data_IF_449783804543
#
_entry.id   IF_449783804543
#
_cell.length_a   1.000
_cell.length_b   1.000
_cell.length_c   1.000
_cell.angle_alpha   90.00
_cell.angle_beta   90.00
_cell.angle_gamma   90.00
#
_symmetry.space_group_name_H-M   'P 1'
#
loop_
_entity.id
_entity.type
_entity.pdbx_description
1 polymer ?
#
# COMPACT_ATOMS: atom_id res chain seq x y z
N UNK A 1 10.93 9.51 -23.16
CA UNK A 1 10.05 8.59 -23.76
C UNK A 1 8.48 8.61 -23.84
N UNK A 2 7.46 8.53 -25.10
CA UNK A 2 6.05 8.32 -24.75
C UNK A 2 5.80 7.15 -24.61
N UNK A 3 5.09 7.20 -24.13
CA UNK A 3 3.87 5.73 -24.06
C UNK A 3 3.09 5.38 -25.21
N UNK A 4 3.69 4.58 -25.90
CA UNK A 4 2.68 3.90 -27.16
C UNK A 4 0.95 2.97 -26.33
N UNK A 5 0.46 3.38 -27.29
CA UNK A 5 -0.91 2.60 -27.07
C UNK A 5 -1.80 3.43 -26.05
N UNK A 6 -1.65 4.26 -25.25
CA UNK A 6 -2.58 5.15 -24.03
C UNK A 6 -3.69 5.38 -24.86
N UNK A 7 -4.91 4.66 -24.15
CA UNK A 7 -6.42 5.21 -24.38
C UNK A 7 -6.25 6.71 -24.22
N UNK A 8 -6.97 7.23 -24.76
CA UNK A 8 -7.23 8.96 -24.58
C UNK A 8 -8.93 9.14 -25.24
N UNK A 9 -10.08 8.99 -24.17
CA UNK A 9 -11.03 9.20 -24.26
C UNK A 9 -12.00 10.84 -23.77
N UNK A 10 -13.00 11.03 -24.24
CA UNK A 10 -13.52 12.03 -23.54
C UNK A 10 -14.24 11.45 -23.04
N UNK A 11 -14.16 11.94 -21.92
CA UNK A 11 -15.34 11.92 -20.68
C UNK A 11 -16.83 11.85 -20.76
N UNK A 12 -17.29 10.99 -20.55
CA UNK A 12 -19.10 11.00 -20.72
C UNK A 12 -19.18 10.42 -22.39
N UNK A 13 -18.17 10.32 -23.09
CA UNK A 13 -18.42 10.25 -24.24
C UNK A 13 -17.75 9.08 -25.13
N UNK A 14 -17.87 8.44 -26.11
CA UNK A 14 -17.50 6.88 -27.00
C UNK A 14 -16.30 7.79 -28.24
N UNK A 15 -15.73 9.28 -28.24
CA UNK A 15 -14.88 9.44 -28.90
C UNK A 15 -13.63 9.37 -27.93
N UNK A 16 -12.83 8.59 -28.90
CA UNK A 16 -11.16 8.60 -28.31
C UNK A 16 -10.07 8.20 -29.41
N UNK A 17 -9.04 8.46 -29.03
CA UNK A 17 -7.72 7.70 -29.94
C UNK A 17 -7.07 7.15 -29.18
N UNK A 18 -5.84 6.80 -29.21
CA UNK A 18 -4.83 6.12 -28.94
C UNK A 18 -3.09 6.64 -29.56
N UNK A 19 -2.40 6.54 -27.99
CA UNK A 19 -0.71 7.61 -28.55
C UNK A 19 -0.02 6.60 -29.49
N UNK A 20 0.47 7.47 -30.53
CA UNK A 20 1.57 6.64 -31.58
C UNK A 20 2.73 6.02 -30.64
N UNK A 21 3.78 6.14 -31.30
CA UNK A 21 5.11 5.44 -30.81
C UNK A 21 6.01 6.57 -30.43
N UNK A 22 5.76 7.40 -29.91
CA UNK A 22 6.20 8.82 -29.55
C UNK A 22 5.68 8.97 -28.30
N UNK A 23 4.19 8.73 -28.22
CA UNK A 23 3.22 9.11 -27.14
C UNK A 23 2.29 9.80 -27.13
N UNK A 24 2.18 10.72 -28.85
CA UNK A 24 1.24 12.16 -29.03
C UNK A 24 0.01 10.95 -29.70
N UNK A 25 -0.63 12.06 -29.40
CA UNK A 25 -2.20 11.57 -30.12
C UNK A 25 -3.03 13.20 -30.28
N UNK A 26 -4.24 12.81 -31.65
CA UNK A 26 -5.06 13.52 -31.90
C UNK A 26 -6.33 13.29 -31.18
N UNK A 27 -7.17 14.61 -31.00
CA UNK A 27 -8.31 14.08 -30.66
C UNK A 27 -9.20 15.46 -30.98
N UNK A 28 -9.96 15.56 -31.62
CA UNK A 28 -11.03 16.87 -31.82
C UNK A 28 -11.69 16.98 -30.26
N UNK A 29 -11.74 18.39 -29.63
CA UNK A 29 -11.95 18.78 -27.99
C UNK A 29 -12.56 20.25 -28.24
N UNK A 30 -13.21 20.31 -27.11
CA UNK A 30 -13.54 21.12 -27.09
C UNK A 30 -13.46 22.53 -25.42
N UNK A 31 -13.45 23.45 -25.37
CA UNK A 31 -13.11 23.85 -24.18
C UNK A 31 -14.16 23.45 -22.77
N UNK A 32 -13.49 22.80 -21.95
CA UNK A 32 -14.41 22.20 -20.77
C UNK A 32 -14.63 20.64 -20.98
N UNK A 33 -14.43 19.95 -22.16
CA UNK A 33 -13.92 18.63 -22.21
C UNK A 33 -12.75 18.09 -21.02
N UNK A 34 -13.25 16.84 -20.64
CA UNK A 34 -12.31 16.14 -19.65
C UNK A 34 -11.69 14.77 -20.55
N UNK A 35 -10.14 15.16 -20.46
CA UNK A 35 -9.67 14.25 -21.21
C UNK A 35 -9.52 13.03 -20.25
N UNK A 36 -9.86 11.86 -20.38
CA UNK A 36 -9.17 10.30 -19.47
C UNK A 36 -8.15 9.49 -20.54
N UNK A 37 -7.25 9.44 -19.56
CA UNK A 37 -6.09 8.93 -20.47
C UNK A 37 -6.36 7.69 -19.70
N UNK A 38 -5.52 6.59 -19.93
CA UNK A 38 -5.49 4.90 -19.65
C UNK A 38 -4.45 4.81 -20.14
N UNK A 39 -3.56 3.87 -19.24
CA UNK A 39 -2.76 2.65 -20.13
C UNK A 39 -2.21 1.37 -19.05
N UNK A 40 -2.79 0.52 -19.58
CA UNK A 40 -2.34 -0.49 -19.11
C UNK A 40 -1.07 -0.90 -18.16
N UNK A 41 -1.05 -0.46 -16.39
CA UNK A 41 -0.32 -0.46 -15.67
C UNK A 41 0.55 1.37 -15.22
N UNK A 42 -0.98 2.19 -15.77
CA UNK A 42 -0.64 3.41 -15.19
C UNK A 42 -1.71 4.05 -14.41
N UNK A 43 -2.00 4.86 -13.33
CA UNK A 43 -3.55 5.66 -12.98
C UNK A 43 -3.82 6.20 -14.13
N UNK A 44 -5.13 5.80 -14.24
CA UNK A 44 -6.13 6.81 -14.97
C UNK A 44 -5.47 8.51 -14.91
N UNK A 45 -5.30 8.93 -15.59
CA UNK A 45 -5.56 10.55 -15.82
C UNK A 45 -6.33 11.16 -16.42
N UNK A 46 -6.94 11.91 -15.66
CA UNK A 46 -7.76 13.40 -15.80
C UNK A 46 -7.76 14.59 -15.91
N UNK A 47 -7.47 15.10 -17.51
CA UNK A 47 -7.34 16.27 -17.43
C UNK A 47 -8.83 17.19 -18.49
N UNK A 48 -8.55 18.56 -17.79
CA UNK A 48 -9.59 19.14 -18.12
C UNK A 48 -9.14 19.95 -19.59
N UNK A 49 -9.44 20.27 -20.62
CA UNK A 49 -9.31 21.05 -21.45
C UNK A 49 -9.53 22.58 -21.32
N UNK A 50 -8.90 23.41 -21.19
CA UNK A 50 -8.43 24.78 -21.28
C UNK A 50 -8.97 25.62 -22.22
N UNK A 51 -9.59 26.74 -22.28
CA UNK A 51 -10.01 27.12 -24.04
C UNK A 51 -8.61 27.97 -24.52
N UNK A 52 -7.56 27.95 -24.08
CA UNK A 52 -6.30 28.35 -24.62
C UNK A 52 -5.28 27.07 -24.70
N UNK A 53 -5.77 26.57 -24.56
CA UNK A 53 -5.34 24.79 -25.32
C UNK A 53 -5.79 23.95 -25.86
N UNK A 54 -7.00 24.24 -27.09
CA UNK A 54 -7.40 23.51 -27.82
C UNK A 54 -5.80 23.40 -28.89
N UNK A 55 -5.19 24.51 -29.30
CA UNK A 55 -4.28 23.92 -30.17
C UNK A 55 -2.39 23.82 -29.90
N UNK A 56 -3.07 23.66 -28.35
CA UNK A 56 -1.66 23.47 -27.87
C UNK A 56 -0.67 22.11 -27.55
N UNK A 57 0.41 21.50 -27.74
CA UNK A 57 0.86 20.79 -27.09
C UNK A 57 0.78 19.89 -25.69
N UNK A 58 -0.23 19.49 -24.89
CA UNK A 58 -0.14 19.15 -23.82
C UNK A 58 0.27 18.05 -23.33
N UNK A 59 1.31 18.44 -22.80
CA UNK A 59 2.58 17.23 -22.18
C UNK A 59 1.51 16.51 -20.94
N UNK A 60 0.87 15.10 -20.94
CA UNK A 60 0.39 14.49 -19.67
C UNK A 60 1.62 13.73 -19.76
N UNK A 61 1.95 13.99 -18.00
CA UNK A 61 2.72 13.09 -17.44
C UNK A 61 2.23 12.11 -16.94
N UNK A 62 1.69 11.04 -17.25
CA UNK A 62 1.62 9.95 -15.97
C UNK A 62 1.97 9.26 -14.88
N UNK A 63 2.21 9.81 -13.80
CA UNK A 63 2.66 9.65 -12.52
C UNK A 63 3.06 7.45 -12.84
N UNK A 64 3.76 6.78 -13.51
CA UNK A 64 3.81 5.60 -13.17
C UNK A 64 4.11 5.01 -11.46
N UNK A 65 2.51 5.13 -10.89
CA UNK A 65 3.32 3.72 -10.21
C UNK A 65 3.36 2.66 -10.40
N UNK A 66 4.80 2.52 -10.31
CA UNK A 66 4.75 1.24 -11.25
C UNK A 66 3.53 0.04 -10.66
N UNK A 67 2.88 0.18 -11.89
CA UNK A 67 1.56 -0.92 -11.89
C UNK A 67 2.30 -2.37 -10.88
N UNK A 68 2.15 -2.51 -9.90
CA UNK A 68 1.62 -3.72 -9.77
C UNK A 68 1.38 -4.37 -10.90
N UNK A 69 1.89 -5.49 -11.37
CA UNK A 69 1.26 -5.93 -12.52
C UNK A 69 0.02 -6.07 -12.67
N UNK A 70 -0.59 -5.54 -13.47
CA UNK A 70 -2.52 -5.09 -13.65
C UNK A 70 -2.81 -6.71 -13.98
N UNK A 71 -3.38 -7.45 -12.89
CA UNK A 71 -4.31 -8.77 -12.86
C UNK A 71 -5.35 -8.47 -11.49
N UNK A 72 -6.07 -9.06 -11.79
CA UNK A 72 -6.88 -9.56 -10.68
C UNK A 72 -6.09 -9.56 -8.90
N UNK A 73 -6.64 -8.97 -8.29
CA UNK A 73 -6.33 -9.20 -6.59
C UNK A 73 -7.43 -9.84 -6.12
N UNK A 74 -6.90 -11.27 -5.66
CA UNK A 74 -8.16 -12.11 -5.07
C UNK A 74 -7.54 -11.80 -3.69
N UNK A 75 -9.15 -12.35 -2.71
CA UNK A 75 -9.60 -11.93 -1.71
C UNK A 75 -8.58 -13.07 -1.25
N UNK A 76 -9.51 -14.32 -1.80
CA UNK A 76 -9.61 -15.53 -1.46
C UNK A 76 -9.30 -16.51 -2.45
N UNK A 77 -7.88 -17.13 -2.36
CA UNK A 77 -7.40 -17.61 -3.35
C UNK A 77 -7.22 -19.33 -3.14
N UNK A 78 -6.95 -20.38 -4.00
CA UNK A 78 -7.21 -21.74 -3.74
C UNK A 78 -5.98 -22.33 -3.18
N UNK A 79 -4.32 -21.51 -2.90
CA UNK A 79 -3.69 -21.74 -2.43
C UNK A 79 -3.23 -20.28 -1.75
N UNK A 80 -3.43 -20.05 -0.49
CA UNK A 80 -3.34 -18.40 -0.02
C UNK A 80 -1.73 -18.48 0.59
N UNK A 81 -1.70 -17.20 0.07
CA UNK A 81 -0.21 -17.14 0.55
C UNK A 81 0.55 -16.96 1.57
N UNK A 82 1.58 -17.11 1.83
CA UNK A 82 2.32 -17.64 3.18
C UNK A 82 3.37 -17.20 3.59
N UNK A 83 4.02 -16.79 4.33
CA UNK A 83 5.27 -16.16 5.06
C UNK A 83 6.48 -17.69 5.20
N UNK A 84 7.26 -17.04 4.59
CA UNK A 84 8.42 -18.15 4.43
C UNK A 84 8.85 -18.77 6.13
N UNK A 85 7.97 -19.78 6.01
CA UNK A 85 8.23 -20.55 7.52
C UNK A 85 6.90 -20.66 8.09
N UNK A 86 5.74 -19.86 7.53
CA UNK A 86 4.53 -20.12 7.90
C UNK A 86 4.13 -19.04 8.76
N UNK A 87 3.53 -18.51 9.65
CA UNK A 87 2.21 -17.68 9.91
C UNK A 87 3.35 -17.85 11.10
N UNK A 88 3.45 -18.18 12.23
CA UNK A 88 4.23 -18.84 13.26
C UNK A 88 5.54 -17.96 12.61
N UNK A 89 6.27 -17.71 12.26
CA UNK A 89 7.43 -17.29 12.33
C UNK A 89 7.33 -15.71 11.59
N UNK A 90 6.12 -15.38 10.65
CA UNK A 90 5.70 -14.36 10.14
C UNK A 90 5.89 -13.67 11.74
N UNK A 91 5.04 -14.05 12.28
CA UNK A 91 4.81 -13.48 14.22
C UNK A 91 6.14 -12.77 14.67
N UNK A 92 7.17 -14.18 14.60
CA UNK A 92 8.41 -13.53 14.81
C UNK A 92 9.10 -12.65 14.62
N UNK A 93 9.14 -12.80 13.08
CA UNK A 93 9.91 -11.83 12.56
C UNK A 93 9.22 -10.15 12.85
N UNK A 94 7.88 -9.99 12.63
CA UNK A 94 7.55 -8.71 13.47
C UNK A 94 7.47 -8.33 14.45
N UNK A 95 7.94 -9.69 15.72
CA UNK A 95 8.10 -9.21 17.08
C UNK A 95 9.53 -8.83 16.98
N UNK A 96 10.53 -9.31 16.49
CA UNK A 96 12.23 -9.23 16.00
C UNK A 96 12.54 -7.51 15.62
N UNK A 97 11.32 -6.86 15.03
CA UNK A 97 11.47 -6.25 13.67
C UNK A 97 10.96 -4.59 14.64
N UNK A 98 9.49 -4.70 14.98
CA UNK A 98 9.20 -3.92 15.49
C UNK A 98 9.55 -3.42 16.54
N UNK A 99 9.94 -1.88 16.40
CA UNK A 99 10.45 -1.15 17.03
C UNK A 99 9.10 -0.14 17.65
N UNK A 100 9.02 -0.15 19.23
CA UNK A 100 7.79 0.64 20.08
C UNK A 100 8.18 2.14 19.89
N UNK A 101 7.63 3.40 19.04
CA UNK A 101 7.69 4.54 19.08
C UNK A 101 7.99 4.91 20.42
N UNK A 102 8.77 6.30 20.86
CA UNK A 102 8.85 6.28 22.02
C UNK A 102 7.72 7.41 22.56
N UNK A 103 7.64 8.13 21.72
CA UNK A 103 6.31 9.13 21.55
C UNK A 103 5.01 8.11 21.52
N UNK A 104 4.77 7.44 21.23
CA UNK A 104 3.39 6.45 21.33
C UNK A 104 3.66 5.81 22.75
N UNK A 105 4.79 5.34 22.95
CA UNK A 105 5.00 4.86 25.02
C UNK A 105 4.31 5.82 25.99
N UNK A 106 4.96 7.59 25.69
CA UNK A 106 4.61 8.71 26.20
C UNK A 106 3.51 8.91 26.38
N UNK A 107 2.44 8.52 25.22
CA UNK A 107 1.08 8.27 25.28
C UNK A 107 0.32 7.31 25.87
N UNK A 108 0.80 6.29 25.84
CA UNK A 108 0.45 5.40 26.70
C UNK A 108 -0.24 4.39 25.50
N UNK A 109 -0.03 4.85 24.24
CA UNK A 109 -0.97 4.27 22.90
C UNK A 109 0.00 2.90 22.67
N UNK A 110 -1.64 2.07 22.61
CA UNK A 110 -1.28 0.65 22.43
C UNK A 110 -2.58 0.06 22.02
N UNK A 111 -2.65 -1.13 20.74
CA UNK A 111 -3.12 -1.69 20.73
C UNK A 111 -3.24 -2.54 19.44
N UNK A 112 -4.10 -2.63 18.54
CA UNK A 112 -3.31 -3.47 17.15
C UNK A 112 -3.81 -3.10 16.10
N UNK A 113 -3.08 -2.80 15.11
CA UNK A 113 -2.56 -2.02 13.77
C UNK A 113 -2.75 -3.21 12.72
N UNK A 114 -4.08 -3.20 12.45
CA UNK A 114 -4.06 -4.12 10.98
C UNK A 114 -3.51 -3.49 9.69
N UNK A 115 -2.55 -4.19 9.50
CA UNK A 115 -2.30 -3.48 7.57
C UNK A 115 -2.70 -4.24 6.52
N UNK A 116 -3.20 -4.05 5.86
CA UNK A 116 -3.76 -4.44 4.79
C UNK A 116 -2.48 -4.23 3.23
N UNK A 117 -2.26 -5.24 2.30
CA UNK A 117 -1.15 -5.59 1.12
C UNK A 117 -1.61 -6.40 0.17
N UNK A 118 -0.89 -5.91 -0.53
CA UNK A 118 -1.02 -7.66 -1.73
C UNK A 118 0.31 -7.90 -1.91
N UNK A 119 0.13 -9.23 -2.23
CA UNK A 119 1.26 -9.97 -2.34
C UNK A 119 1.36 -10.33 -3.88
N UNK A 120 2.39 -9.72 -4.60
CA UNK A 120 2.58 -10.19 -5.78
C UNK A 120 2.90 -11.56 -5.97
N UNK A 121 2.99 -11.65 -7.78
CA UNK A 121 2.81 -13.19 -7.88
C UNK A 121 4.27 -13.87 -7.55
N UNK A 122 5.28 -12.69 -7.55
CA UNK A 122 6.28 -12.38 -7.04
C UNK A 122 7.13 -13.34 -5.93
N UNK A 123 5.96 -12.90 -5.04
CA UNK A 123 5.94 -13.25 -3.18
C UNK A 123 6.19 -11.53 -2.80
N UNK A 124 6.65 -10.66 -3.54
CA UNK A 124 7.04 -9.19 -2.92
C UNK A 124 5.28 -8.42 -2.44
N UNK A 125 5.83 -7.58 -1.72
CA UNK A 125 4.90 -6.64 -1.13
C UNK A 125 4.32 -5.48 -1.58
N UNK A 126 2.92 -5.13 -1.68
CA UNK A 126 2.50 -3.88 -2.78
C UNK A 126 1.64 -3.06 -2.07
N UNK A 127 1.45 -2.04 -2.53
CA UNK A 127 0.22 -1.33 -1.96
C UNK A 127 -0.08 -1.77 -0.36
N UNK A 128 0.23 -1.34 0.75
CA UNK A 128 0.22 -1.26 2.03
C UNK A 128 -0.90 -0.84 2.44
N UNK A 129 -1.80 -0.45 2.93
CA UNK A 129 -2.55 0.30 3.45
C UNK A 129 -3.20 0.18 5.05
N UNK A 130 -3.78 0.93 5.94
CA UNK A 130 -4.00 0.86 7.37
C UNK A 130 -5.53 0.58 7.21
N UNK A 131 -5.78 -0.85 7.56
CA UNK A 131 -6.92 -1.13 7.31
C UNK A 131 -7.99 -0.69 8.84
N UNK A 132 -6.82 -0.62 9.88
CA UNK A 132 -7.02 -0.23 11.26
C UNK A 132 -5.78 0.06 11.80
N UNK A 133 -5.83 1.50 12.56
CA UNK A 133 -5.05 1.73 12.91
C UNK A 133 -5.20 2.42 14.58
N UNK A 134 -4.17 2.56 15.40
CA UNK A 134 -4.19 3.05 16.49
C UNK A 134 -3.68 4.83 16.73
N UNK A 135 -2.38 4.92 16.35
CA UNK A 135 -1.88 6.02 16.07
C UNK A 135 -1.05 6.31 15.38
N UNK A 136 -0.60 7.45 14.19
CA UNK A 136 0.11 7.76 13.89
C UNK A 136 1.55 7.26 13.64
N UNK A 137 2.47 7.38 14.56
CA UNK A 137 3.04 6.57 14.83
C UNK A 137 3.32 5.13 14.87
N UNK A 138 2.52 4.41 15.16
CA UNK A 138 2.35 2.78 15.60
C UNK A 138 1.91 2.66 14.06
N UNK A 139 0.95 3.25 13.55
CA UNK A 139 0.77 3.07 12.02
C UNK A 139 2.08 3.17 11.45
N UNK A 140 2.55 3.73 11.15
CA UNK A 140 4.08 3.92 10.20
C UNK A 140 5.26 2.76 10.55
N UNK A 141 4.86 2.54 12.23
CA UNK A 141 6.09 1.64 12.57
C UNK A 141 5.44 0.32 11.71
N UNK A 142 4.23 -0.24 12.08
CA UNK A 142 2.94 -1.46 11.32
C UNK A 142 3.90 -1.54 10.06
N UNK A 143 3.59 -0.31 9.12
CA UNK A 143 3.80 -0.05 7.69
C UNK A 143 5.27 -0.44 7.35
N UNK A 144 6.33 0.02 7.69
CA UNK A 144 7.68 0.01 7.81
C UNK A 144 7.97 -1.31 7.62
N UNK A 145 7.67 -2.28 9.27
CA UNK A 145 8.03 -3.39 9.33
C UNK A 145 7.29 -4.88 8.43
N UNK A 146 6.02 -4.21 7.69
CA UNK A 146 5.40 -5.25 6.77
C UNK A 146 6.05 -4.87 5.71
N UNK A 147 6.92 -3.88 5.44
CA UNK A 147 7.24 -3.78 3.63
C UNK A 147 9.11 -3.80 3.90
N UNK A 148 9.25 -4.28 5.17
CA UNK A 148 10.89 -5.06 5.20
C UNK A 148 10.76 -6.55 5.23
N UNK A 149 9.53 -6.85 5.02
CA UNK A 149 9.39 -8.63 5.07
C UNK A 149 10.02 -8.91 3.87
N UNK A 150 10.03 -10.50 4.04
CA UNK A 150 10.95 -11.13 2.78
C UNK A 150 10.25 -11.34 2.20
N UNK A 151 10.47 -11.84 0.64
CA UNK A 151 9.57 -12.31 -0.21
C UNK A 151 8.75 -13.71 0.12
N UNK A 152 7.49 -13.08 0.26
CA UNK A 152 6.08 -14.40 0.61
C UNK A 152 6.13 -15.93 -1.13
N UNK A 153 5.67 -16.30 -0.21
CA UNK A 153 5.22 -17.71 -1.21
C UNK A 153 3.99 -16.84 -1.92
N UNK A 154 3.91 -16.47 -2.77
CA UNK A 154 2.26 -15.60 -3.43
C UNK A 154 1.64 -17.24 -3.01
N UNK A 155 -0.06 -16.23 -3.48
CA UNK A 155 -1.09 -17.27 -3.42
C UNK A 155 -1.03 -18.12 -5.15
N UNK A 156 -2.05 -18.59 -4.85
CA UNK A 156 -2.38 -20.03 -6.31
C UNK A 156 -3.69 -19.68 -6.63
N UNK A 157 -3.86 -19.96 -7.48
CA UNK A 157 -5.44 -20.26 -8.18
C UNK A 157 -4.62 -20.67 -9.58
N UNK A 158 -5.86 -22.33 -9.62
CA UNK A 158 -5.59 -23.12 -10.89
C UNK A 158 -3.75 -23.39 -11.02
N UNK A 159 -2.99 -23.58 -10.06
CA UNK A 159 -1.93 -24.08 -9.84
C UNK A 159 -0.58 -22.81 -10.68
N UNK A 160 -1.57 -21.73 -11.16
CA UNK A 160 -0.85 -20.52 -11.03
C UNK A 160 -0.54 -19.24 -10.33
N UNK A 161 0.61 -18.63 -10.00
CA UNK A 161 0.88 -17.59 -9.14
C UNK A 161 0.02 -16.45 -9.26
N UNK A 162 -1.09 -15.90 -8.23
CA UNK A 162 -2.01 -14.67 -8.31
C UNK A 162 -1.56 -13.65 -7.16
N UNK A 163 -2.04 -12.39 -7.63
CA UNK A 163 -2.10 -11.52 -6.75
C UNK A 163 -2.59 -11.74 -5.40
N UNK A 164 -2.47 -11.59 -4.36
CA UNK A 164 -3.36 -11.92 -3.31
C UNK A 164 -3.37 -11.08 -2.34
N UNK A 165 -4.39 -10.17 -1.82
CA UNK A 165 -4.72 -9.53 -0.78
C UNK A 165 -4.74 -10.12 0.51
N UNK A 166 -3.56 -9.54 1.29
CA UNK A 166 -3.99 -10.00 2.87
C UNK A 166 -4.26 -8.99 3.33
N UNK A 167 -4.13 -9.63 5.06
CA UNK A 167 -4.43 -8.33 6.13
C UNK A 167 -3.71 -8.89 7.23
N UNK A 168 -2.49 -8.25 8.01
CA UNK A 168 -2.37 -8.84 8.95
C UNK A 168 -1.84 -7.71 9.96
N UNK A 169 -2.25 -8.19 11.65
CA UNK A 169 -2.38 -7.82 12.42
C UNK A 169 -0.79 -7.60 13.47
N UNK A 170 -0.47 -5.99 13.43
CA UNK A 170 0.57 -5.96 14.42
C UNK A 170 0.05 -5.36 15.75
N UNK A 171 0.23 -5.97 17.02
CA UNK A 171 0.19 -5.81 17.88
C UNK A 171 0.83 -5.12 18.92
N UNK A 172 0.80 -4.01 19.42
CA UNK A 172 1.48 -3.24 20.44
C UNK A 172 1.19 -3.03 21.24
N UNK A 173 2.19 -3.67 22.75
CA UNK A 173 1.79 -3.68 23.95
C UNK A 173 2.82 -2.90 25.10
N UNK A 174 2.30 -2.66 26.00
CA UNK A 174 3.37 -1.72 26.83
C UNK A 174 3.54 -2.77 28.00
N UNK A 175 4.42 -3.09 28.20
CA UNK A 175 4.63 -3.97 29.46
C UNK A 175 4.86 -2.87 30.66
N UNK A 176 4.34 -3.00 31.27
CA UNK A 176 4.46 -2.09 32.67
C UNK A 176 5.02 -2.77 33.30
N UNK A 177 6.19 -3.05 33.65
CA UNK A 177 7.00 -3.75 34.63
C UNK A 177 6.43 -3.20 36.07
N UNK A 178 5.93 -4.47 36.50
CA UNK A 178 5.31 -4.36 37.78
C UNK A 178 6.56 -4.70 39.06
N UNK A 179 7.67 -4.45 38.44
CA UNK A 179 8.94 -4.78 39.41
C UNK A 179 9.29 -3.44 40.06
N UNK A 180 8.76 -2.27 40.16
CA UNK A 180 9.13 -1.50 41.54
C UNK A 180 8.16 -1.18 41.87
N UNK A 181 7.39 -1.67 42.81
CA UNK A 181 6.43 -1.84 43.90
C UNK A 181 7.15 -2.60 45.20
N UNK A 182 7.81 -1.78 45.73
CA UNK A 182 8.41 -2.29 47.07
C UNK A 182 9.61 -2.57 47.67
N UNK A 183 10.05 -1.32 47.96
CA UNK A 183 11.60 -1.46 48.53
C UNK A 183 11.03 0.06 49.73
N UNK A 184 10.13 0.04 50.08
CA UNK A 184 10.23 0.89 51.67
C UNK A 184 10.48 -0.10 52.32
N UNK A 185 11.99 0.76 53.01
CA UNK A 185 12.50 -0.33 54.68
C UNK A 185 11.58 0.29 55.72
N UNK A 186 10.81 -0.10 56.67
CA UNK A 186 10.76 -0.48 57.33
C UNK A 186 11.09 0.22 58.56
N UNK A 187 11.10 1.36 58.66
CA UNK A 187 11.94 1.66 59.73
C UNK A 187 11.44 1.78 60.75
N UNK A 188 12.00 0.46 61.88
CA UNK A 188 12.09 0.83 63.31
C UNK A 188 11.13 1.76 64.10
N UNK A 189 10.25 1.57 64.30
CA UNK A 189 10.12 2.68 66.34
C UNK A 189 10.30 1.34 66.51
N UNK A 190 11.00 1.75 67.46
CA UNK A 190 11.61 1.67 68.96
C UNK A 190 11.08 2.55 69.55
N UNK A 191 10.18 2.37 70.87
CA UNK A 191 9.47 3.05 72.12
C UNK A 191 8.88 3.60 72.05
#
# INVERSE_FOLDING_TARGET
SGIIGANVLIKGSTIGTVTDEEGRFELPVEAGNVLQISFAGYKTVEVKVSADETEQDIVIVMSGEKPSAGGQVFQIAEEMPSFPGGIDECMRYIARHVKYPAISIENGAQGIVSVRFIIEKDGSISNPKIAQGVDEYLDKEAMRVIMSMPKWKPGKQRGVAVRTQFTLPVKFRLVVDEAKKDNTPLQNRKK
#
